data_IF_567787720607
#
_entry.id   IF_567787720607
#
_cell.length_a   1.000
_cell.length_b   1.000
_cell.length_c   1.000
_cell.angle_alpha   90.00
_cell.angle_beta   90.00
_cell.angle_gamma   90.00
#
_symmetry.space_group_name_H-M   'P 1'
#
loop_
_entity.id
_entity.type
_entity.pdbx_description
1 polymer ?
#
# COMPACT_ATOMS: atom_id res chain seq x y z
N UNK A 1 -18.59 4.05 -5.44
CA UNK A 1 -17.76 4.18 -4.13
C UNK A 1 -16.39 4.19 -4.29
N UNK A 2 -15.81 5.66 -3.69
CA UNK A 2 -13.76 5.55 -4.19
C UNK A 2 -13.51 4.30 -2.88
N UNK A 3 -12.65 3.28 -2.67
CA UNK A 3 -11.85 2.40 -2.07
C UNK A 3 -10.53 2.79 -2.21
N UNK A 4 -9.89 2.72 -1.19
CA UNK A 4 -8.45 3.36 -0.90
C UNK A 4 -8.01 2.22 0.15
N UNK A 5 -6.86 1.29 -0.66
CA UNK A 5 -6.26 0.30 0.25
C UNK A 5 -4.64 -0.41 0.08
N UNK A 6 -3.83 0.05 1.01
CA UNK A 6 -2.46 0.28 1.30
C UNK A 6 -1.55 -1.12 1.19
N UNK A 7 -0.89 -1.68 1.05
CA UNK A 7 -0.24 -3.27 1.94
C UNK A 7 1.33 -2.60 1.86
N UNK A 8 2.25 -3.04 2.74
CA UNK A 8 3.29 -2.99 3.28
C UNK A 8 4.54 -4.05 2.60
N UNK A 9 5.57 -3.65 2.18
CA UNK A 9 6.68 -4.64 1.08
C UNK A 9 7.13 -5.36 2.22
N UNK A 10 6.54 -5.77 3.00
CA UNK A 10 7.22 -7.12 3.98
C UNK A 10 7.08 -8.49 3.39
N UNK A 11 7.48 -9.29 3.51
CA UNK A 11 8.00 -10.56 3.07
C UNK A 11 7.74 -10.79 1.56
N UNK A 12 7.74 -11.86 1.15
CA UNK A 12 7.31 -12.15 0.02
C UNK A 12 6.01 -12.71 -0.21
N UNK A 13 5.05 -12.59 -1.61
CA UNK A 13 3.73 -12.58 -1.72
C UNK A 13 3.65 -14.14 -1.62
N UNK A 14 2.78 -14.76 -0.73
CA UNK A 14 2.13 -15.76 -0.67
C UNK A 14 0.61 -16.14 -1.43
N UNK A 15 0.32 -17.44 -1.61
CA UNK A 15 -1.18 -17.90 -1.73
C UNK A 15 -1.95 -17.09 -0.70
N UNK A 16 -2.01 -17.10 0.49
CA UNK A 16 -2.31 -16.54 2.07
C UNK A 16 -2.66 -14.74 1.12
N UNK A 17 -1.88 -14.28 0.82
CA UNK A 17 -1.90 -12.72 0.07
C UNK A 17 -3.04 -12.51 -1.08
N UNK A 18 -2.56 -13.31 -1.60
CA UNK A 18 -3.76 -13.75 -3.05
C UNK A 18 -5.27 -13.80 -2.72
N UNK A 19 -5.17 -14.81 -1.65
CA UNK A 19 -6.74 -15.35 -1.67
C UNK A 19 -7.44 -14.06 -0.70
N UNK A 20 -6.59 -13.32 0.19
CA UNK A 20 -6.81 -12.67 1.04
C UNK A 20 -7.24 -11.28 1.24
N UNK A 21 -6.50 -11.07 -0.01
CA UNK A 21 -6.15 -9.14 -0.34
C UNK A 21 -6.50 -9.69 -1.90
N UNK A 22 -5.57 -9.98 -2.55
CA UNK A 22 -5.34 -9.31 -3.97
C UNK A 22 -6.55 -9.85 -4.75
N UNK A 23 -7.18 -11.00 -4.77
CA UNK A 23 -8.25 -11.60 -5.25
C UNK A 23 -9.88 -11.02 -5.90
N UNK A 24 -9.76 -10.02 -4.29
CA UNK A 24 -10.74 -8.92 -3.66
C UNK A 24 -10.83 -7.53 -4.55
N UNK A 25 -9.51 -7.26 -4.55
CA UNK A 25 -8.88 -6.04 -5.28
C UNK A 25 -9.72 -6.47 -6.81
N UNK A 26 -9.09 -7.29 -7.42
CA UNK A 26 -9.54 -7.55 -8.48
C UNK A 26 -11.06 -6.99 -8.79
N UNK A 27 -11.81 -7.79 -7.65
CA UNK A 27 -13.11 -7.63 -8.36
C UNK A 27 -13.68 -6.59 -7.81
N UNK A 28 -13.03 -5.40 -7.12
CA UNK A 28 -13.30 -4.09 -6.48
C UNK A 28 -12.84 -3.45 -8.00
N UNK A 29 -11.80 -3.30 -8.39
CA UNK A 29 -11.46 -2.27 -9.43
C UNK A 29 -12.31 -2.01 -10.50
N UNK A 30 -13.25 -3.80 -10.93
CA UNK A 30 -14.18 -3.45 -12.01
C UNK A 30 -15.87 -2.86 -11.89
N UNK A 31 -15.80 -2.24 -10.31
CA UNK A 31 -16.82 -1.37 -9.78
C UNK A 31 -16.54 -0.36 -9.03
N UNK A 32 -15.62 0.43 -9.11
CA UNK A 32 -15.33 1.10 -8.32
C UNK A 32 -13.50 2.04 -8.52
N UNK A 33 -14.01 3.09 -8.07
CA UNK A 33 -12.25 4.01 -8.10
C UNK A 33 -11.48 3.55 -7.33
N UNK A 34 -10.90 2.22 -8.00
CA UNK A 34 -9.59 1.96 -6.71
C UNK A 34 -8.60 2.92 -6.37
N UNK A 35 -7.75 3.02 -5.25
CA UNK A 35 -6.33 3.25 -4.97
C UNK A 35 -5.73 2.52 -4.29
N UNK A 36 -4.95 1.87 -4.81
CA UNK A 36 -3.57 0.71 -4.45
C UNK A 36 -2.70 1.32 -4.02
N UNK A 37 -1.93 1.19 -3.27
CA UNK A 37 -0.45 1.47 -2.99
C UNK A 37 0.47 0.81 -2.06
N UNK A 38 1.52 0.88 -2.06
CA UNK A 38 2.66 0.04 -1.17
C UNK A 38 3.03 1.27 -0.74
N UNK A 39 2.85 0.68 0.80
CA UNK A 39 2.71 1.38 2.31
C UNK A 39 4.58 1.32 2.22
N UNK A 40 5.17 2.11 1.80
CA UNK A 40 6.95 1.82 2.23
C UNK A 40 6.96 2.63 3.51
N UNK A 41 6.60 3.67 3.38
CA UNK A 41 6.93 4.23 4.85
C UNK A 41 6.58 4.06 5.83
N UNK A 42 5.29 3.33 5.84
CA UNK A 42 4.94 2.09 7.20
C UNK A 42 5.74 1.29 7.27
N UNK A 43 6.68 0.88 6.62
CA UNK A 43 7.57 -0.71 6.83
C UNK A 43 8.71 0.25 7.04
N UNK A 44 9.12 1.06 7.27
CA UNK A 44 10.17 2.04 7.93
C UNK A 44 9.87 1.83 9.71
N UNK A 45 9.05 1.47 10.13
CA UNK A 45 8.81 1.52 11.45
C UNK A 45 8.74 0.50 12.57
N UNK A 46 9.35 -0.40 11.69
CA UNK A 46 10.07 -1.68 12.18
C UNK A 46 11.22 -1.96 11.43
N UNK A 47 12.24 -2.60 12.11
CA UNK A 47 13.27 -3.46 11.38
C UNK A 47 13.42 -3.88 10.00
N UNK A 48 14.10 -3.04 9.38
CA UNK A 48 14.30 -3.49 7.53
C UNK A 48 15.70 -3.26 7.36
N UNK A 49 16.09 -4.18 5.89
CA UNK A 49 17.25 -3.69 5.65
C UNK A 49 17.11 -3.42 4.20
N UNK A 50 17.91 -1.46 4.54
CA UNK A 50 17.74 -0.64 3.24
C UNK A 50 17.81 -0.98 1.90
N UNK A 51 18.87 -1.90 2.05
CA UNK A 51 19.78 -2.17 0.51
C UNK A 51 18.05 -3.42 0.02
N UNK A 52 17.12 -3.81 0.53
CA UNK A 52 16.32 -4.80 -0.28
C UNK A 52 14.99 -3.83 -0.11
N UNK A 53 14.78 -2.86 0.16
CA UNK A 53 13.55 -2.08 0.44
C UNK A 53 13.18 -1.79 -0.70
N UNK A 54 13.59 -1.17 -1.12
CA UNK A 54 13.14 -0.34 -2.91
C UNK A 54 13.12 -2.07 -3.89
N UNK A 55 13.89 -3.09 -4.05
CA UNK A 55 13.66 -4.48 -5.00
C UNK A 55 12.16 -4.52 -4.02
N UNK A 56 11.87 -4.90 -3.10
CA UNK A 56 10.66 -5.47 -2.12
C UNK A 56 9.62 -4.49 -2.95
N UNK A 57 9.84 -2.82 -3.26
CA UNK A 57 8.66 -2.43 -3.13
C UNK A 57 8.40 -2.57 -4.19
N UNK A 58 9.54 -2.70 -5.68
CA UNK A 58 9.08 -3.05 -7.25
C UNK A 58 8.69 -4.76 -7.26
N UNK A 59 9.06 -5.44 -6.36
CA UNK A 59 8.79 -6.83 -6.11
C UNK A 59 6.99 -6.77 -5.64
N UNK A 60 6.35 -6.13 -4.83
CA UNK A 60 5.00 -5.90 -4.41
C UNK A 60 4.28 -5.87 -5.60
N UNK A 61 4.42 -4.52 -6.78
CA UNK A 61 3.96 -3.90 -7.80
C UNK A 61 3.91 -4.80 -8.83
N UNK A 62 5.14 -5.47 -9.15
CA UNK A 62 5.11 -6.45 -10.51
C UNK A 62 4.08 -7.06 -9.91
N UNK A 63 4.18 -8.03 -8.67
CA UNK A 63 3.36 -9.37 -8.08
C UNK A 63 1.77 -8.80 -8.21
N UNK A 64 1.56 -7.53 -7.77
CA UNK A 64 -0.05 -6.83 -7.81
C UNK A 64 -0.45 -6.60 -9.59
N UNK A 65 0.66 -6.12 -10.45
CA UNK A 65 0.06 -5.84 -11.35
C UNK A 65 -0.51 -7.41 -12.35
N UNK A 66 0.72 -8.49 -12.15
CA UNK A 66 0.72 -9.85 -12.46
C UNK A 66 -0.36 -10.64 -11.94
N UNK A 67 -0.96 -10.40 -10.74
CA UNK A 67 -2.07 -11.57 -10.41
C UNK A 67 -3.15 -10.41 -10.86
N UNK A 68 -3.47 -9.53 -11.85
CA UNK A 68 -4.68 -8.88 -12.24
C UNK A 68 -5.12 -7.69 -12.01
N UNK A 69 -4.36 -6.75 -11.27
CA UNK A 69 -4.60 -5.59 -11.16
C UNK A 69 -4.53 -4.49 -12.15
N UNK A 70 -5.26 -3.70 -12.39
CA UNK A 70 -4.94 -3.31 -13.71
C UNK A 70 -4.69 -1.59 -13.73
N UNK A 71 -4.15 -1.17 -14.15
CA UNK A 71 -3.15 0.37 -13.83
C UNK A 71 -4.28 1.36 -14.91
N UNK A 72 -4.89 0.90 -15.61
CA UNK A 72 -5.73 1.69 -16.63
C UNK A 72 -7.05 1.29 -15.81
N UNK A 73 -7.26 0.71 -14.62
CA UNK A 73 -8.50 0.85 -14.10
C UNK A 73 -8.57 1.08 -12.56
N UNK A 74 -7.68 1.06 -12.34
CA UNK A 74 -7.20 1.58 -10.68
C UNK A 74 -5.83 2.69 -10.80
N UNK A 75 -5.58 3.43 -9.42
CA UNK A 75 -4.67 4.47 -9.31
C UNK A 75 -3.47 3.13 -8.64
N UNK A 76 -2.20 3.06 -8.80
CA UNK A 76 -1.40 2.23 -8.47
C UNK A 76 -0.17 3.22 -8.23
N UNK A 77 0.47 3.44 -6.75
CA UNK A 77 1.55 4.14 -6.78
C UNK A 77 2.00 3.40 -5.12
N UNK A 78 3.52 4.25 -5.30
CA UNK A 78 4.51 4.13 -4.00
C UNK A 78 3.73 5.25 -2.89
N UNK A 79 3.39 5.03 -1.94
CA UNK A 79 3.36 5.99 -0.66
C UNK A 79 4.34 7.37 -0.32
N UNK A 80 5.71 6.96 -0.30
CA UNK A 80 7.07 7.57 -0.32
C UNK A 80 6.98 8.89 -2.01
N UNK A 81 6.29 8.05 -3.03
CA UNK A 81 6.62 9.24 -3.85
C UNK A 81 5.24 10.18 -4.01
N UNK A 82 4.83 10.21 -3.34
CA UNK A 82 3.21 11.14 -2.92
C UNK A 82 3.26 12.24 -1.25
N UNK A 83 4.42 13.21 -1.93
CA UNK A 83 4.95 13.70 -0.25
C UNK A 83 4.15 14.46 0.38
N UNK A 84 2.72 14.58 0.39
CA UNK A 84 1.45 15.28 0.53
C UNK A 84 0.86 13.77 1.67
N UNK A 85 1.40 12.69 1.94
CA UNK A 85 0.96 11.86 2.83
C UNK A 85 1.72 11.83 3.76
N UNK A 86 3.14 12.78 4.15
CA UNK A 86 3.95 13.14 5.11
C UNK A 86 3.31 14.32 5.85
N UNK A 87 2.79 15.17 5.29
CA UNK A 87 2.68 16.48 5.12
C UNK A 87 1.26 16.28 6.49
N UNK A 88 0.25 15.88 5.48
CA UNK A 88 -0.70 15.26 6.44
C UNK A 88 -0.64 14.29 7.30
N UNK A 89 0.09 13.40 6.93
CA UNK A 89 0.47 12.74 8.51
C UNK A 89 0.77 13.78 9.52
N UNK A 90 1.63 14.50 9.36
CA UNK A 90 2.04 15.86 10.65
C UNK A 90 0.92 16.48 11.07
N UNK A 91 0.31 17.10 10.19
CA UNK A 91 -0.97 17.55 10.44
C UNK A 91 -1.76 16.91 11.54
N UNK A 92 -2.05 15.74 11.21
CA UNK A 92 -3.10 14.78 11.81
C UNK A 92 -2.84 14.42 13.28
N UNK A 93 -1.29 14.32 13.14
CA UNK A 93 -0.64 14.27 14.47
C UNK A 93 -0.79 15.28 15.73
N UNK A 94 -0.99 16.51 14.87
CA UNK A 94 -1.64 17.55 16.14
C UNK A 94 -3.07 17.68 16.31
N UNK A 95 -3.31 16.70 16.06
CA UNK A 95 -4.94 16.74 16.53
C UNK A 95 -5.58 15.17 16.86
N UNK A 96 -4.69 14.87 16.86
CA UNK A 96 -4.64 13.12 17.18
C UNK A 96 -4.14 12.82 18.85
N UNK A 97 -5.08 13.00 19.80
CA UNK A 97 -4.71 12.58 21.05
C UNK A 97 -3.69 11.37 21.49
N UNK A 98 -2.70 11.42 22.22
CA UNK A 98 -1.94 10.34 22.97
C UNK A 98 -2.70 9.29 22.97
N UNK A 99 -3.67 9.36 24.04
CA UNK A 99 -4.70 8.23 24.69
C UNK A 99 -5.27 7.54 23.30
N UNK A 100 -5.57 8.37 22.26
CA UNK A 100 -5.85 7.14 21.22
C UNK A 100 -4.42 6.40 20.23
N UNK A 101 -3.71 6.56 20.41
CA UNK A 101 -2.71 6.11 19.90
C UNK A 101 -1.98 4.80 20.86
N UNK A 102 -2.03 4.72 22.22
CA UNK A 102 -2.01 3.56 22.81
C UNK A 102 -3.21 2.69 23.31
#
# INVERSE_FOLDING_TARGET
MRVVSGIQPSGQIHIGNYLGAIKQWISLQEKNECVFFVADLHSLTVPYEPKELQNKIIEKVIAYIAAGLDPEKSIIFVQSQVKEHTELCWMLNTVCPIGELE
#
